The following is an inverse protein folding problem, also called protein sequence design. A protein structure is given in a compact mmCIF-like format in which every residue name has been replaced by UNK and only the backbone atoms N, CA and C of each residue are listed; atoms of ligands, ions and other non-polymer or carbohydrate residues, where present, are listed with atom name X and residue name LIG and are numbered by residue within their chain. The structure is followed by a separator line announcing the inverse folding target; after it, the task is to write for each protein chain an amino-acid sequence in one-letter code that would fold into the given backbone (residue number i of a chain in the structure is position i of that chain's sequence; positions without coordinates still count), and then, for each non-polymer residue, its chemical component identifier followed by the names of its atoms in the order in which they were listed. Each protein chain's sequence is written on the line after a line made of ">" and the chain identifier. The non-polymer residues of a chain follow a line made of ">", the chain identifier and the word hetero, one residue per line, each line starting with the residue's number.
data_IF_999840358502
#
_entry.id   IF_999840358502
#
_cell.length_a   1.000
_cell.length_b   1.000
_cell.length_c   1.000
_cell.angle_alpha   90.00
_cell.angle_beta   90.00
_cell.angle_gamma   90.00
#
_symmetry.space_group_name_H-M   'P 1'
#
loop_
_entity.id
_entity.type
_entity.pdbx_description
1 polymer ?
#
# COMPACT_ATOMS: atom_id res chain seq x y z
N UNK A 1 4.00 -82.51 17.67
CA UNK A 1 4.70 -82.31 17.22
C UNK A 1 4.19 -80.85 15.99
N UNK A 2 5.00 -80.39 15.43
CA UNK A 2 5.04 -79.11 14.48
C UNK A 2 4.26 -78.30 14.93
N UNK A 3 6.10 -76.97 15.48
CA UNK A 3 5.54 -75.42 15.62
C UNK A 3 4.74 -74.85 14.31
N UNK A 4 3.84 -73.92 14.24
CA UNK A 4 3.84 -73.05 13.04
C UNK A 4 4.29 -72.28 13.59
N UNK A 5 5.33 -71.85 12.59
CA UNK A 5 6.33 -70.63 13.19
C UNK A 5 5.43 -69.33 11.83
N UNK A 6 4.65 -68.09 12.62
CA UNK A 6 4.30 -67.01 11.81
C UNK A 6 5.58 -66.24 11.89
N UNK A 7 6.10 -65.91 11.15
CA UNK A 7 6.98 -65.03 10.57
C UNK A 7 6.44 -63.58 10.03
N UNK A 8 5.99 -62.87 11.14
CA UNK A 8 5.76 -61.04 10.91
C UNK A 8 6.58 -60.57 10.09
N UNK A 9 5.67 -61.00 8.82
CA UNK A 9 6.77 -59.67 7.50
C UNK A 9 6.26 -58.34 7.79
N UNK A 10 7.33 -57.80 8.37
CA UNK A 10 7.27 -55.96 8.43
C UNK A 10 7.63 -55.47 6.57
N UNK A 11 6.25 -55.06 6.06
CA UNK A 11 6.58 -54.40 5.61
C UNK A 11 7.27 -53.08 5.37
N UNK A 12 8.11 -53.29 5.18
CA UNK A 12 9.57 -51.72 5.23
C UNK A 12 8.95 -51.15 3.88
N UNK A 13 7.94 -50.15 4.65
CA UNK A 13 7.44 -49.16 3.42
C UNK A 13 8.68 -48.14 3.32
N UNK A 14 9.67 -48.21 2.34
CA UNK A 14 10.75 -47.06 2.58
C UNK A 14 10.17 -46.13 1.93
N UNK A 15 9.46 -45.09 2.89
CA UNK A 15 9.12 -43.30 2.74
C UNK A 15 10.71 -43.05 1.76
N UNK A 16 10.36 -42.75 0.55
CA UNK A 16 10.91 -42.11 0.18
C UNK A 16 10.71 -40.76 0.12
N UNK A 17 11.39 -39.99 1.23
CA UNK A 17 11.18 -38.51 1.98
C UNK A 17 11.99 -37.87 0.59
N UNK A 18 11.17 -37.89 -0.61
CA UNK A 18 11.55 -36.77 -1.17
C UNK A 18 11.73 -35.21 -0.51
N UNK A 19 12.69 -34.69 -0.26
CA UNK A 19 12.75 -32.97 -0.03
C UNK A 19 12.23 -32.78 -0.92
N UNK A 20 11.07 -32.22 -1.56
CA UNK A 20 11.07 -31.38 -2.19
C UNK A 20 11.49 -29.93 -1.52
N UNK A 21 12.77 -29.81 -1.97
CA UNK A 21 13.35 -28.09 -2.23
C UNK A 21 12.51 -27.37 -2.95
N UNK A 22 11.71 -26.86 -2.16
CA UNK A 22 11.02 -25.98 -2.91
C UNK A 22 11.69 -25.14 -2.90
N UNK A 23 12.84 -25.04 -4.06
CA UNK A 23 12.97 -23.86 -4.78
C UNK A 23 12.29 -22.82 -4.81
N UNK A 24 13.00 -21.34 -3.84
CA UNK A 24 12.65 -20.68 -3.31
C UNK A 24 12.98 -19.30 -5.38
N UNK A 25 12.07 -20.08 -6.29
CA UNK A 25 12.06 -19.66 -7.23
C UNK A 25 10.87 -18.56 -7.21
N UNK A 26 11.38 -17.33 -6.36
CA UNK A 26 10.35 -15.97 -6.70
C UNK A 26 10.38 -15.74 -8.45
N UNK A 27 9.65 -15.98 -9.07
CA UNK A 27 9.89 -15.86 -10.21
C UNK A 27 8.81 -14.45 -10.17
N UNK A 28 9.72 -13.39 -9.68
CA UNK A 28 9.00 -11.83 -10.11
C UNK A 28 8.78 -12.08 -11.40
N UNK A 29 7.33 -12.41 -11.63
CA UNK A 29 6.58 -12.02 -12.75
C UNK A 29 6.52 -10.48 -12.99
N UNK A 30 7.07 -10.07 -13.94
CA UNK A 30 7.15 -8.10 -13.88
C UNK A 30 5.71 -7.85 -14.69
N UNK A 31 4.51 -8.35 -13.99
CA UNK A 31 3.36 -7.45 -14.52
C UNK A 31 2.67 -6.72 -13.45
N UNK A 32 2.20 -5.82 -13.74
CA UNK A 32 2.11 -4.52 -13.76
C UNK A 32 0.57 -4.45 -12.71
N UNK A 33 0.55 -5.49 -12.35
CA UNK A 33 -0.79 -5.47 -11.54
C UNK A 33 -0.97 -5.59 -9.74
N UNK A 34 -1.75 -4.77 -9.36
CA UNK A 34 -1.80 -4.55 -7.84
C UNK A 34 -2.54 -5.88 -7.72
N UNK A 35 -2.02 -6.21 -5.97
CA UNK A 35 -2.57 -7.56 -5.49
C UNK A 35 -3.97 -7.48 -5.44
N UNK A 36 -5.10 -8.31 -5.10
CA UNK A 36 -6.55 -8.05 -5.11
C UNK A 36 -6.47 -7.42 -3.95
N UNK A 37 -5.94 -7.89 -2.93
CA UNK A 37 -6.22 -6.83 -1.57
C UNK A 37 -6.33 -5.34 -1.91
N UNK A 38 -4.94 -5.06 -2.20
CA UNK A 38 -4.85 -3.65 -2.31
C UNK A 38 -6.38 -2.89 -3.25
N UNK A 39 -6.61 -3.77 -4.67
CA UNK A 39 -7.31 -3.43 -5.71
C UNK A 39 -8.99 -3.05 -4.81
N UNK A 40 -9.02 -3.88 -3.83
CA UNK A 40 -10.86 -3.49 -3.02
C UNK A 40 -10.28 -2.74 -1.87
N UNK A 41 -8.81 -2.14 -1.60
CA UNK A 41 -8.97 -0.75 -0.69
C UNK A 41 -9.00 0.31 -1.43
N UNK A 42 -8.28 0.29 -2.70
CA UNK A 42 -8.73 1.17 -3.86
C UNK A 42 -9.81 1.73 -4.13
N UNK A 43 -10.07 0.73 -4.37
CA UNK A 43 -12.02 0.85 -4.64
C UNK A 43 -12.83 1.32 -3.81
N UNK A 44 -12.65 0.93 -2.39
CA UNK A 44 -12.83 1.36 -1.22
C UNK A 44 -13.00 2.73 -0.73
N UNK A 45 -11.57 3.50 -1.36
CA UNK A 45 -11.13 4.27 -1.53
C UNK A 45 -11.71 5.32 -2.44
N UNK A 46 -12.13 4.97 -3.68
CA UNK A 46 -13.00 5.54 -4.60
C UNK A 46 -14.68 5.91 -4.48
N UNK A 47 -14.91 5.06 -3.64
CA UNK A 47 -16.02 5.00 -2.77
C UNK A 47 -16.26 6.32 -2.02
N UNK A 48 -15.65 6.18 -1.72
CA UNK A 48 -15.90 7.69 -0.33
C UNK A 48 -14.51 8.85 -1.01
N UNK A 49 -14.23 8.88 -2.76
CA UNK A 49 -13.54 10.46 -2.72
C UNK A 49 -14.86 11.07 -3.23
N UNK A 50 -15.05 12.38 -2.42
CA UNK A 50 -15.89 13.36 -3.31
C UNK A 50 -15.20 15.19 -3.91
N UNK A 51 -16.01 15.43 -4.35
CA UNK A 51 -15.17 16.67 -4.84
C UNK A 51 -16.05 18.24 -4.04
N UNK A 52 -15.47 18.93 -3.57
CA UNK A 52 -16.14 20.03 -3.05
C UNK A 52 -16.78 21.39 -3.99
N UNK A 53 -16.81 22.66 -3.60
CA UNK A 53 -17.40 23.39 -4.62
C UNK A 53 -16.24 23.63 -5.38
N UNK A 54 -15.04 23.93 -4.97
CA UNK A 54 -13.67 24.30 -5.56
C UNK A 54 -13.33 23.12 -6.36
N UNK A 55 -14.21 21.94 -7.16
CA UNK A 55 -13.39 21.36 -7.68
C UNK A 55 -12.42 19.97 -6.63
N UNK A 56 -12.13 20.60 -5.81
CA UNK A 56 -10.77 19.59 -4.57
C UNK A 56 -11.62 18.58 -4.01
N UNK A 57 -10.78 17.83 -4.33
CA UNK A 57 -10.96 16.10 -3.83
C UNK A 57 -10.69 15.70 -2.51
N UNK A 58 -11.98 15.07 -2.03
CA UNK A 58 -11.30 14.72 0.05
C UNK A 58 -12.14 13.25 -0.05
N UNK A 59 -11.93 12.40 0.81
CA UNK A 59 -12.07 11.58 1.41
C UNK A 59 -13.36 11.92 2.47
N UNK A 60 -14.42 11.58 1.97
CA UNK A 60 -15.59 11.98 3.01
C UNK A 60 -15.61 10.57 4.22
N UNK A 61 -14.47 11.01 5.47
CA UNK A 61 -15.03 10.00 6.63
C UNK A 61 -16.08 10.19 7.47
N UNK A 62 -16.97 10.79 7.32
CA UNK A 62 -18.03 11.11 7.87
C UNK A 62 -19.18 9.41 6.97
N UNK A 63 -19.25 9.90 5.85
CA UNK A 63 -19.81 8.68 4.93
C UNK A 63 -19.28 7.27 5.13
N UNK A 64 -17.82 6.98 5.32
CA UNK A 64 -17.34 5.95 5.51
C UNK A 64 -17.90 5.08 6.87
N UNK A 65 -17.66 6.12 8.01
CA UNK A 65 -17.75 5.61 9.50
C UNK A 65 -19.51 5.54 9.26
N UNK A 66 -20.52 5.90 8.85
CA UNK A 66 -21.94 5.84 8.81
C UNK A 66 -22.02 4.28 8.26
N UNK A 67 -21.04 4.27 7.35
CA UNK A 67 -21.14 2.55 6.53
C UNK A 67 -20.68 1.52 7.46
N UNK A 68 -19.61 2.10 8.48
CA UNK A 68 -18.89 0.71 8.85
C UNK A 68 -17.80 0.06 8.51
N UNK A 69 -17.61 1.00 7.32
CA UNK A 69 -16.12 0.60 6.84
C UNK A 69 -15.07 0.27 7.92
N UNK A 70 -14.09 -0.58 7.73
CA UNK A 70 -13.22 -0.76 8.45
C UNK A 70 -11.70 0.15 8.71
N UNK A 71 -11.06 0.11 9.65
CA UNK A 71 -10.26 0.92 10.59
C UNK A 71 -9.27 1.01 9.30
N UNK A 72 -8.34 -0.25 8.29
CA UNK A 72 -7.69 0.68 7.02
C UNK A 72 -8.01 0.91 6.12
N UNK A 73 -9.93 0.85 5.77
CA UNK A 73 -10.14 2.05 5.03
C UNK A 73 -10.40 3.79 5.43
N UNK A 74 -10.55 3.71 6.71
CA UNK A 74 -10.42 5.03 7.73
C UNK A 74 -9.47 5.40 7.46
N UNK A 75 -7.86 4.65 7.74
CA UNK A 75 -6.98 5.39 7.98
C UNK A 75 -6.36 5.57 6.49
N UNK A 76 -6.90 4.83 5.66
CA UNK A 76 -6.43 5.21 3.88
C UNK A 76 -6.83 6.16 3.61
N UNK A 77 -8.41 6.49 3.97
CA UNK A 77 -8.98 8.13 3.58
C UNK A 77 -8.57 9.15 4.13
N UNK A 78 -8.16 8.87 5.65
CA UNK A 78 -7.31 9.93 6.48
C UNK A 78 -6.10 9.90 6.30
N UNK A 79 -5.23 9.58 5.53
CA UNK A 79 -3.80 9.70 4.51
C UNK A 79 -4.04 10.26 3.29
N UNK A 80 -5.40 10.11 2.37
CA UNK A 80 -5.51 10.61 1.46
C UNK A 80 -5.83 12.32 1.95
N UNK A 81 -6.89 12.68 3.18
CA UNK A 81 -7.13 14.07 3.38
C UNK A 81 -5.50 14.09 4.01
N UNK A 82 -4.69 14.07 4.17
CA UNK A 82 -3.77 14.42 4.89
C UNK A 82 -2.69 15.09 3.30
N UNK A 83 -2.91 14.57 2.51
CA UNK A 83 -1.88 15.07 1.07
C UNK A 83 -1.77 16.50 1.06
N UNK A 84 -3.83 16.85 0.84
CA UNK A 84 -3.69 18.50 0.77
C UNK A 84 -3.00 19.58 2.07
N UNK A 85 -2.80 19.24 2.86
CA UNK A 85 -2.40 20.27 3.88
C UNK A 85 -1.58 21.16 3.56
N UNK A 86 -1.07 21.71 2.67
CA UNK A 86 -0.11 22.18 2.47
C UNK A 86 -0.51 23.69 2.18
N UNK A 87 -2.04 23.96 1.96
CA UNK A 87 -2.43 25.57 2.10
C UNK A 87 -3.64 25.57 2.95
N UNK A 88 -3.40 26.10 4.48
CA UNK A 88 -4.05 26.88 5.45
C UNK A 88 -5.01 26.73 5.67
N UNK A 89 -5.96 27.26 4.62
CA UNK A 89 -7.44 27.13 4.31
C UNK A 89 -8.32 26.11 4.40
N UNK A 90 -7.90 24.81 4.25
CA UNK A 90 -8.69 23.75 4.05
C UNK A 90 -10.04 23.52 5.80
N UNK A 91 -11.08 23.26 6.10
CA UNK A 91 -11.49 23.60 6.97
C UNK A 91 -11.21 21.79 7.83
N UNK A 92 -10.44 21.41 6.87
CA UNK A 92 -9.55 19.53 7.32
C UNK A 92 -8.52 19.88 7.56
N UNK A 93 -7.65 21.24 6.68
CA UNK A 93 -5.98 21.77 7.47
C UNK A 93 -6.19 21.81 8.52
N UNK A 94 -6.94 22.25 9.81
CA UNK A 94 -7.49 22.63 11.03
C UNK A 94 -6.84 21.31 11.91
N UNK A 95 -6.77 19.83 11.43
CA UNK A 95 -6.85 18.62 11.99
C UNK A 95 -4.95 18.62 11.65
N UNK A 96 -4.21 18.93 11.55
CA UNK A 96 -2.99 18.87 11.83
C UNK A 96 -2.67 17.70 13.11
N UNK A 97 -2.96 16.18 12.77
CA UNK A 97 -3.03 15.48 13.36
C UNK A 97 -1.62 14.75 13.53
N UNK A 98 -0.89 15.09 15.00
CA UNK A 98 0.64 14.31 14.84
C UNK A 98 0.77 13.26 14.33
N UNK A 99 0.84 12.76 13.23
CA UNK A 99 1.20 11.04 13.18
C UNK A 99 0.33 10.62 11.77
N UNK A 100 0.01 11.89 11.09
CA UNK A 100 -0.45 11.45 9.27
C UNK A 100 0.63 11.80 8.47
N UNK A 101 1.76 11.42 8.74
CA UNK A 101 3.04 11.19 8.04
C UNK A 101 3.75 9.90 7.82
N UNK A 102 4.56 9.33 7.15
CA UNK A 102 5.09 8.36 6.84
C UNK A 102 6.71 8.51 6.25
N UNK A 103 7.44 7.85 7.50
CA UNK A 103 8.77 8.07 7.52
C UNK A 103 9.38 9.58 7.60
N UNK A 104 9.82 9.81 6.73
CA UNK A 104 10.97 11.44 6.80
C UNK A 104 10.48 12.31 5.57
N UNK A 105 9.35 11.59 4.45
CA UNK A 105 9.11 12.18 3.41
C UNK A 105 7.75 12.15 3.16
N UNK A 106 7.07 11.11 3.50
CA UNK A 106 5.72 11.31 2.65
C UNK A 106 4.53 11.92 4.03
N UNK A 107 3.95 12.68 3.03
CA UNK A 107 3.17 13.97 3.85
C UNK A 107 3.84 15.44 3.67
N UNK A 108 2.72 16.31 4.57
CA UNK A 108 3.31 17.68 4.63
C UNK A 108 4.47 17.68 5.24
N UNK A 109 5.76 18.57 4.60
CA UNK A 109 7.04 18.56 5.11
C UNK A 109 7.81 17.20 4.63
N UNK A 110 9.21 17.80 4.92
CA UNK A 110 10.13 16.18 5.23
C UNK A 110 11.01 17.08 6.21
N UNK A 111 11.99 16.03 7.25
CA UNK A 111 13.07 16.03 8.22
C UNK A 111 14.34 16.41 7.84
N UNK A 112 14.70 15.91 6.65
CA UNK A 112 16.00 15.02 5.97
C UNK A 112 16.73 14.42 5.95
N UNK A 113 16.15 13.29 6.88
CA UNK A 113 16.80 12.38 7.77
C UNK A 113 16.83 11.13 6.46
N UNK A 114 17.30 10.28 6.34
CA UNK A 114 17.26 9.04 5.42
C UNK A 114 16.16 8.83 5.06
N UNK A 115 16.09 8.39 4.34
CA UNK A 115 14.60 7.67 4.24
C UNK A 115 14.42 6.42 4.59
N UNK A 116 13.43 5.87 5.46
CA UNK A 116 13.28 4.84 6.43
C UNK A 116 13.07 3.36 5.77
N UNK A 117 12.63 3.46 4.30
CA UNK A 117 12.10 2.29 3.82
C UNK A 117 12.06 2.52 1.72
N UNK A 118 11.45 2.07 1.38
CA UNK A 118 11.07 1.77 0.21
C UNK A 118 10.10 2.99 -0.51
N UNK A 119 8.92 3.01 0.43
CA UNK A 119 7.93 4.22 0.41
C UNK A 119 8.17 5.36 0.51
N UNK A 120 8.96 5.69 1.70
CA UNK A 120 9.94 7.08 2.66
C UNK A 120 10.71 7.08 1.56
N UNK A 121 11.65 6.45 0.60
CA UNK A 121 12.19 6.73 -0.74
C UNK A 121 11.87 7.54 -2.04
N UNK A 122 10.54 6.32 -1.98
CA UNK A 122 9.81 7.17 -3.15
C UNK A 122 9.21 8.56 -3.10
N UNK A 123 8.69 9.00 -1.82
CA UNK A 123 8.27 10.14 -1.74
C UNK A 123 9.18 11.58 -1.57
N UNK A 124 10.65 10.66 -0.92
CA UNK A 124 11.54 12.01 -1.02
C UNK A 124 12.13 11.93 -2.97
N UNK A 125 11.97 11.15 -3.67
CA UNK A 125 11.88 11.40 -5.11
C UNK A 125 10.91 12.17 -5.61
N UNK A 126 9.78 12.08 -5.19
CA UNK A 126 8.45 12.83 -5.49
C UNK A 126 8.86 14.39 -4.82
N UNK A 127 9.24 14.77 -3.64
CA UNK A 127 9.84 16.11 -3.34
C UNK A 127 11.08 16.63 -3.68
N UNK A 128 11.78 16.19 -4.41
CA UNK A 128 12.78 16.55 -4.73
C UNK A 128 12.47 16.67 -6.44
N UNK A 129 11.73 16.17 -7.01
CA UNK A 129 10.94 16.32 -8.19
C UNK A 129 10.05 17.38 -8.57
N UNK A 130 9.17 17.87 -7.30
CA UNK A 130 8.25 18.82 -7.48
C UNK A 130 8.46 20.02 -7.42
N UNK A 131 7.30 20.60 -8.32
CA UNK A 131 7.84 21.92 -8.72
C UNK A 131 6.67 23.21 -8.16
N UNK A 132 6.56 24.04 -7.14
CA UNK A 132 5.61 24.66 -6.98
C UNK A 132 5.11 25.93 -8.09
N UNK A 133 3.99 25.46 -8.07
CA UNK A 133 3.04 26.19 -9.27
C UNK A 133 3.60 25.99 -10.94
N UNK A 134 4.06 24.38 -11.04
CA UNK A 134 4.65 24.11 -12.37
C UNK A 134 4.21 23.14 -12.38
N UNK A 135 4.32 22.03 -13.96
CA UNK A 135 4.02 20.71 -14.14
C UNK A 135 4.76 19.76 -13.73
N UNK A 136 3.68 19.54 -12.89
CA UNK A 136 4.27 17.92 -11.95
C UNK A 136 3.90 16.43 -12.54
N UNK A 137 3.25 16.56 -13.28
CA UNK A 137 2.81 15.12 -14.34
C UNK A 137 3.77 14.19 -14.68
N UNK A 138 5.17 14.09 -14.79
CA UNK A 138 6.69 13.59 -14.75
C UNK A 138 6.68 12.66 -13.28
N UNK A 139 6.57 13.74 -12.09
CA UNK A 139 6.97 13.44 -10.85
C UNK A 139 5.89 12.32 -10.13
N UNK A 140 4.39 12.90 -10.79
CA UNK A 140 3.60 12.34 -10.40
C UNK A 140 3.39 10.46 -11.26
N UNK A 141 3.76 10.73 -12.15
CA UNK A 141 3.75 9.10 -13.15
C UNK A 141 4.70 8.73 -12.26
N UNK A 142 6.45 9.24 -11.81
CA UNK A 142 7.62 8.75 -11.27
C UNK A 142 6.66 7.84 -10.18
N UNK A 143 6.30 8.79 -9.02
CA UNK A 143 5.94 8.46 -7.85
C UNK A 143 4.84 7.21 -8.40
N UNK A 144 3.80 7.04 -8.95
CA UNK A 144 2.58 6.19 -9.64
C UNK A 144 3.96 4.88 -9.72
N UNK A 145 4.59 4.80 -10.55
CA UNK A 145 5.42 3.46 -11.14
C UNK A 145 6.47 3.08 -9.82
N UNK A 146 6.72 3.86 -8.75
CA UNK A 146 7.59 3.39 -7.37
C UNK A 146 6.95 2.84 -6.36
N UNK A 147 5.19 3.41 -6.49
CA UNK A 147 4.28 3.28 -5.44
C UNK A 147 3.80 1.32 -5.49
N UNK A 148 4.31 1.16 -7.02
CA UNK A 148 3.46 -0.07 -7.40
C UNK A 148 4.04 -1.51 -6.82
N UNK A 149 5.70 -1.39 -7.11
CA UNK A 149 5.65 -2.71 -6.01
C UNK A 149 6.09 -2.47 -4.81
N UNK A 150 5.87 -1.16 -4.04
CA UNK A 150 5.35 -1.08 -2.61
C UNK A 150 4.47 -1.94 -1.86
N UNK A 151 2.83 -1.65 -2.97
CA UNK A 151 1.63 -2.00 -2.91
C UNK A 151 1.41 -3.33 -2.73
N UNK A 152 2.44 -3.90 -4.09
CA UNK A 152 2.53 -5.08 -3.88
C UNK A 152 3.21 -6.27 -2.88
N UNK A 153 4.18 -5.46 -2.28
CA UNK A 153 4.71 -6.05 -1.08
C UNK A 153 4.21 -5.48 0.29
N UNK A 154 3.38 -4.60 0.52
CA UNK A 154 2.66 -4.24 1.95
C UNK A 154 1.57 -5.00 2.30
N UNK A 155 1.43 -6.16 2.03
CA UNK A 155 0.68 -6.98 2.60
C UNK A 155 0.19 -7.34 4.61
N UNK A 156 2.02 -7.57 4.99
CA UNK A 156 2.07 -7.54 5.85
C UNK A 156 2.21 -6.25 6.57
N UNK A 157 2.34 -4.76 5.86
CA UNK A 157 2.50 -3.73 7.01
C UNK A 157 1.51 -2.95 6.51
N UNK A 158 0.21 -2.85 7.39
CA UNK A 158 -1.25 -1.74 7.08
C UNK A 158 -0.26 -0.81 7.15
N UNK A 159 0.87 -0.20 8.05
CA UNK A 159 0.80 1.23 7.66
C UNK A 159 1.46 1.73 6.83
N UNK A 160 2.24 1.02 6.18
CA UNK A 160 2.95 0.74 4.30
C UNK A 160 1.88 1.28 3.74
N UNK A 161 1.24 0.21 3.69
CA UNK A 161 -0.14 -0.12 2.62
C UNK A 161 -0.68 1.12 2.66
N UNK A 162 -1.50 1.54 3.63
CA UNK A 162 -2.32 2.82 4.09
C UNK A 162 -1.89 4.05 3.26
N UNK A 163 -0.81 4.19 3.48
CA UNK A 163 -0.08 5.51 2.61
C UNK A 163 0.04 5.10 0.99
N UNK A 164 0.86 4.19 0.80
CA UNK A 164 0.98 4.09 -0.18
C UNK A 164 -0.14 3.71 -1.37
N UNK A 165 -1.57 3.45 -1.21
CA UNK A 165 -2.48 2.91 -1.81
C UNK A 165 -3.41 4.55 -1.30
N UNK A 166 -3.41 5.37 -0.51
CA UNK A 166 -3.84 6.33 -0.48
C UNK A 166 -2.78 7.25 -2.06
N UNK A 167 -1.67 7.51 -1.76
CA UNK A 167 -1.15 8.00 -2.55
C UNK A 167 -1.10 7.76 -4.03
N UNK A 168 -1.28 6.67 -4.02
CA UNK A 168 -1.82 6.27 -5.25
C UNK A 168 -3.25 6.36 -5.95
N UNK A 169 -4.22 6.63 -5.24
CA UNK A 169 -5.58 7.06 -5.04
C UNK A 169 -5.24 8.98 -5.61
N UNK A 170 -4.44 9.56 -4.94
CA UNK A 170 -4.67 10.89 -4.67
C UNK A 170 -4.13 11.65 -6.03
N UNK A 171 -2.57 10.57 -6.40
CA UNK A 171 -2.05 11.54 -7.50
C UNK A 171 -2.57 10.42 -9.05
N UNK A 172 -3.60 9.84 -8.85
CA UNK A 172 -4.31 9.14 -9.43
C UNK A 172 -3.60 8.16 -10.30
N UNK A 173 -3.05 7.21 -10.40
CA UNK A 173 -1.93 6.72 -10.40
C UNK A 173 -2.72 5.77 -11.70
N UNK A 174 -3.82 5.11 -11.50
CA UNK A 174 -4.43 3.98 -12.60
C UNK A 174 -4.40 5.10 -14.09
N UNK A 175 -4.70 6.19 -13.82
CA UNK A 175 -5.02 6.88 -14.84
C UNK A 175 -2.98 7.81 -15.44
N UNK A 176 -2.24 6.82 -15.15
CA UNK A 176 -0.74 7.85 -15.60
C UNK A 176 0.13 6.16 -15.77
N UNK A 177 -0.31 5.71 -14.95
CA UNK A 177 0.59 4.03 -16.13
C UNK A 177 0.03 3.31 -17.22
#
# INVERSE_FOLDING_TARGET
>A
MKKILIFFGILFISLAFNPAISTADEVYSSDSELPQFAVELLEKIDQYVVSDENEERYFDLEAAIANQEGDLVIQAGEAFNSIKAENETSPYARLRIPGISYGNYCGPGNNKKNPIDDLDRACKAHDGCYKWGGNNTTCNKNLCKALVPVIQLAQQNPTKLVYATAAYKYFSCGKLL
#
